data_IF_595614692838
#
_entry.id   IF_595614692838
#
_cell.length_a   1.000
_cell.length_b   1.000
_cell.length_c   1.000
_cell.angle_alpha   90.00
_cell.angle_beta   90.00
_cell.angle_gamma   90.00
#
_symmetry.space_group_name_H-M   'P 1'
#
loop_
_entity.id
_entity.type
_entity.pdbx_description
1 polymer ?
#
# COMPACT_ATOMS: atom_id res chain seq x y z
N UNK A 1 -7.33 -1.61 11.24
CA UNK A 1 -7.55 -1.18 9.57
C UNK A 1 -6.35 -2.02 8.87
N UNK A 2 -6.42 -2.93 8.18
CA UNK A 2 -5.28 -3.80 8.37
C UNK A 2 -4.90 -4.69 6.88
N UNK A 3 -4.88 -3.44 6.05
CA UNK A 3 -4.02 -3.58 4.28
C UNK A 3 -3.01 -2.40 4.02
N UNK A 4 -3.82 -1.45 4.64
CA UNK A 4 -2.09 -0.08 4.09
C UNK A 4 -1.46 -0.05 5.35
N UNK A 5 -1.16 -0.50 6.25
CA UNK A 5 -0.65 0.09 7.38
C UNK A 5 0.85 -0.68 7.91
N UNK A 6 0.89 -2.25 7.16
CA UNK A 6 2.06 -3.13 7.62
C UNK A 6 3.20 -2.75 6.88
N UNK A 7 2.98 -3.21 5.12
CA UNK A 7 3.66 -2.66 4.15
C UNK A 7 4.48 -1.56 3.93
N UNK A 8 3.37 -0.59 4.54
CA UNK A 8 3.95 0.71 4.29
C UNK A 8 4.66 1.41 5.24
N UNK A 9 4.18 0.92 6.71
CA UNK A 9 5.12 2.01 7.63
C UNK A 9 6.10 1.38 7.22
N UNK A 10 6.52 0.00 7.43
CA UNK A 10 8.40 -0.32 7.55
C UNK A 10 9.35 0.18 7.20
N UNK A 11 8.58 0.56 5.61
CA UNK A 11 9.58 1.38 4.48
C UNK A 11 9.49 2.92 4.89
N UNK A 12 8.78 3.37 5.87
CA UNK A 12 8.86 4.93 6.02
C UNK A 12 9.41 5.14 7.41
N UNK A 13 10.37 5.29 7.31
CA UNK A 13 11.35 6.39 8.89
C UNK A 13 10.53 7.45 9.17
N UNK A 14 10.79 8.40 10.05
CA UNK A 14 11.00 9.32 10.60
C UNK A 14 11.91 9.58 11.33
N UNK A 15 12.90 11.21 10.93
CA UNK A 15 13.34 11.33 11.54
C UNK A 15 13.15 13.07 12.34
N UNK A 16 12.97 13.02 13.79
CA UNK A 16 12.78 13.59 14.79
C UNK A 16 13.50 14.69 14.57
N UNK A 17 13.83 16.29 13.52
CA UNK A 17 14.38 17.16 13.53
C UNK A 17 13.22 17.97 12.85
N UNK A 18 11.90 18.99 13.17
CA UNK A 18 11.94 20.08 13.07
C UNK A 18 10.80 19.62 11.64
N UNK A 19 10.97 18.93 10.72
CA UNK A 19 10.36 18.78 9.45
C UNK A 19 9.71 17.10 9.32
N UNK A 20 8.90 16.88 9.16
CA UNK A 20 8.53 15.24 8.79
C UNK A 20 9.04 14.85 7.70
N UNK A 21 9.72 14.56 7.26
CA UNK A 21 10.28 13.82 6.26
C UNK A 21 10.27 12.45 6.31
N UNK A 22 9.52 11.95 5.25
CA UNK A 22 9.13 10.52 4.91
C UNK A 22 10.63 10.29 3.89
N UNK A 23 11.09 8.75 4.12
CA UNK A 23 12.15 8.41 2.80
C UNK A 23 11.68 6.78 2.65
N UNK A 24 12.13 6.33 1.51
CA UNK A 24 11.94 4.93 1.23
C UNK A 24 13.08 4.29 1.38
N UNK A 25 12.72 2.92 2.22
CA UNK A 25 13.75 2.12 2.71
C UNK A 25 14.35 0.69 1.25
N UNK A 26 13.93 1.07 -0.18
CA UNK A 26 13.70 -0.19 -0.51
C UNK A 26 15.22 0.20 -1.71
N UNK A 27 15.61 -1.20 -1.36
CA UNK A 27 16.77 -1.24 -2.21
C UNK A 27 17.46 -0.77 -3.19
N UNK A 28 18.57 0.42 -3.35
CA UNK A 28 18.68 1.52 -4.26
C UNK A 28 17.90 2.41 -4.62
N UNK A 29 16.80 2.35 -3.83
CA UNK A 29 15.83 4.13 -3.89
C UNK A 29 16.03 5.08 -3.18
N UNK A 30 15.96 6.59 -3.49
CA UNK A 30 16.84 7.45 -3.14
C UNK A 30 15.29 8.49 -2.51
N UNK A 31 14.12 7.83 -2.71
CA UNK A 31 12.94 8.49 -2.49
C UNK A 31 12.58 9.33 -1.38
N UNK A 32 12.84 10.45 -1.32
CA UNK A 32 12.59 11.31 0.02
C UNK A 32 11.36 12.51 0.17
N UNK A 33 10.87 12.45 0.64
CA UNK A 33 9.72 13.40 0.55
C UNK A 33 8.89 14.18 2.12
N UNK A 34 8.43 15.33 2.18
CA UNK A 34 7.11 15.37 3.32
C UNK A 34 6.01 15.39 3.28
N UNK A 35 5.61 14.78 1.93
CA UNK A 35 4.66 14.29 1.23
C UNK A 35 3.87 13.20 1.57
N UNK A 36 2.87 13.01 2.23
CA UNK A 36 2.37 11.40 2.29
C UNK A 36 1.84 10.75 1.68
N UNK A 37 1.24 11.60 0.71
CA UNK A 37 0.26 10.83 -0.35
C UNK A 37 1.10 10.55 -1.59
N UNK A 38 2.48 11.37 -1.70
CA UNK A 38 3.74 11.27 -2.77
C UNK A 38 4.51 9.47 -2.19
N UNK A 39 4.60 9.78 -0.85
CA UNK A 39 5.81 8.34 -0.61
C UNK A 39 4.74 7.18 -0.98
N UNK A 40 3.54 7.53 -0.49
CA UNK A 40 2.52 6.22 -0.69
C UNK A 40 2.16 5.83 -1.99
N UNK A 41 2.20 6.83 -2.82
CA UNK A 41 2.22 6.52 -4.56
C UNK A 41 3.28 5.65 -4.91
N UNK A 42 4.51 6.41 -4.31
CA UNK A 42 5.68 5.85 -4.61
C UNK A 42 6.12 4.18 -4.45
N UNK A 43 5.37 4.22 -3.18
CA UNK A 43 5.45 2.55 -2.89
C UNK A 43 5.09 1.68 -3.61
N UNK A 44 3.60 2.00 -4.73
CA UNK A 44 3.24 1.48 -5.51
C UNK A 44 4.42 0.74 -6.40
N UNK A 45 5.86 1.08 -6.63
CA UNK A 45 6.59 0.66 -7.74
C UNK A 45 7.37 0.20 -7.23
N UNK A 46 6.96 -0.40 -5.88
CA UNK A 46 8.12 -1.85 -5.00
C UNK A 46 7.09 -2.46 -5.04
N UNK A 47 5.82 -2.41 -4.47
CA UNK A 47 4.91 -4.03 -3.72
C UNK A 47 3.57 -2.93 -4.93
N UNK A 48 3.33 -4.09 -5.44
CA UNK A 48 2.10 -3.44 -6.44
C UNK A 48 0.75 -3.31 -5.40
N UNK A 49 0.59 -2.45 -5.05
CA UNK A 49 -0.52 -2.40 -3.36
C UNK A 49 -1.77 -2.05 -4.43
N UNK A 50 -2.28 -3.59 -3.92
CA UNK A 50 -3.57 -4.21 -4.18
C UNK A 50 -4.71 -4.06 -2.79
N UNK A 51 -5.07 -2.82 -2.60
CA UNK A 51 -6.07 -2.51 -1.50
C UNK A 51 -7.47 -3.07 -1.07
N UNK A 52 -7.56 -3.57 -1.95
CA UNK A 52 -8.93 -4.17 -2.34
C UNK A 52 -8.92 -5.54 -2.37
N UNK A 53 -8.81 -6.25 -0.56
CA UNK A 53 -8.60 -7.84 -0.83
C UNK A 53 -9.93 -8.14 -0.65
N UNK A 54 -10.21 -9.67 -1.08
CA UNK A 54 -11.43 -10.76 -0.94
C UNK A 54 -10.98 -11.04 0.30
N UNK A 55 -12.27 -10.93 1.33
CA UNK A 55 -12.23 -11.88 2.53
C UNK A 55 -12.43 -13.01 2.51
N UNK A 56 -12.45 -13.83 1.62
CA UNK A 56 -12.88 -15.04 1.40
C UNK A 56 -11.61 -15.65 1.05
N UNK A 57 -10.91 -15.29 0.10
CA UNK A 57 -9.65 -16.47 -0.47
C UNK A 57 -8.25 -15.42 -0.54
N UNK A 58 -8.54 -14.37 0.37
CA UNK A 58 -7.45 -13.13 0.86
C UNK A 58 -5.97 -12.75 -0.68
N UNK A 59 -7.42 -13.05 -1.69
CA UNK A 59 -7.02 -12.06 -3.28
C UNK A 59 -7.21 -11.04 -3.51
N UNK A 60 -5.49 -10.41 -3.85
CA UNK A 60 -5.60 -8.21 -3.59
C UNK A 60 -5.97 -7.97 -4.76
N UNK A 61 -6.84 -6.86 -5.05
CA UNK A 61 -7.22 -6.40 -6.36
C UNK A 61 -6.84 -4.65 -5.79
N UNK A 62 -6.13 -4.13 -7.09
CA UNK A 62 -5.92 -2.75 -7.65
C UNK A 62 -7.07 -1.62 -7.24
N UNK A 63 -7.81 -2.67 -7.85
CA UNK A 63 -9.58 -1.58 -8.47
C UNK A 63 -10.70 -1.81 -7.29
N UNK A 64 -11.40 -1.54 -6.69
CA UNK A 64 -12.56 -2.19 -5.81
C UNK A 64 -13.58 -2.91 -6.80
N UNK A 65 -13.54 -2.25 -7.76
CA UNK A 65 -14.75 -2.70 -9.11
C UNK A 65 -14.19 -4.38 -9.34
N UNK A 66 -12.77 -4.53 -9.32
CA UNK A 66 -12.33 -5.94 -9.93
C UNK A 66 -12.52 -6.96 -8.87
N UNK A 67 -12.38 -6.46 -7.68
CA UNK A 67 -12.77 -7.35 -6.23
C UNK A 67 -14.45 -7.38 -6.21
N UNK A 68 -14.78 -6.33 -6.71
CA UNK A 68 -16.67 -6.56 -6.71
C UNK A 68 -17.03 -7.56 -7.51
N UNK A 69 -16.41 -7.26 -8.57
CA UNK A 69 -16.56 -8.64 -9.97
C UNK A 69 -16.35 -9.97 -9.09
N UNK A 70 -14.59 -10.26 -8.51
CA UNK A 70 -14.53 -11.35 -8.20
C UNK A 70 -15.43 -11.95 -6.94
N UNK A 71 -15.59 -10.89 -6.32
CA UNK A 71 -16.75 -11.41 -5.06
C UNK A 71 -18.12 -12.17 -5.37
N UNK A 72 -18.50 -12.18 -6.68
CA UNK A 72 -19.72 -12.37 -7.32
C UNK A 72 -19.19 -14.59 -7.45
N UNK A 73 -17.86 -14.66 -7.82
CA UNK A 73 -17.83 -16.18 -7.99
C UNK A 73 -17.49 -16.95 -6.57
N UNK A 74 -17.84 -16.46 -5.27
CA UNK A 74 -18.15 -16.85 -4.27
C UNK A 74 -19.47 -16.87 -3.77
N UNK A 75 -20.40 -15.87 -4.68
CA UNK A 75 -21.73 -16.31 -3.99
C UNK A 75 -22.51 -17.27 -5.14
N UNK A 76 -21.78 -17.76 -6.37
CA UNK A 76 -22.36 -18.91 -7.23
C UNK A 76 -22.16 -20.28 -6.32
N UNK A 77 -22.35 -20.37 -5.46
CA UNK A 77 -22.05 -21.91 -4.71
C UNK A 77 -23.08 -22.11 -4.33
#
# INVERSE_FOLDING_TARGET
>A
ELLYGHLAHDHVGRKSTGNLCLSCHWDKCEVVTTKRDHITSHLRVHVPLKPHVCESCKKAFKRPQDLKKHEKIHTDQ
#
